data_IF_615888271310
#
_entry.id   IF_615888271310
#
_cell.length_a   1.000
_cell.length_b   1.000
_cell.length_c   1.000
_cell.angle_alpha   90.00
_cell.angle_beta   90.00
_cell.angle_gamma   90.00
#
_symmetry.space_group_name_H-M   'P 1'
#
loop_
_entity.id
_entity.type
_entity.pdbx_description
1 polymer ?
#
# COMPACT_ATOMS: atom_id res chain seq x y z
N UNK A 1 7.72 -7.26 16.49
CA UNK A 1 6.85 -6.60 15.27
C UNK A 1 7.72 -6.33 13.82
N UNK A 2 7.04 -6.34 13.00
CA UNK A 2 7.66 -6.44 11.20
C UNK A 2 7.68 -5.30 10.59
N UNK A 3 8.92 -4.72 10.32
CA UNK A 3 8.65 -2.91 9.85
C UNK A 3 9.49 -3.16 8.42
N UNK A 4 8.51 -2.22 7.23
CA UNK A 4 9.31 -2.16 6.68
C UNK A 4 9.90 -0.75 6.04
N UNK A 5 10.68 -0.32 5.42
CA UNK A 5 11.06 1.17 5.36
C UNK A 5 11.87 1.08 4.05
N UNK A 6 10.95 2.14 2.81
CA UNK A 6 11.55 2.10 1.64
C UNK A 6 11.54 3.82 1.36
N UNK A 7 12.90 3.85 0.47
CA UNK A 7 12.60 5.85 0.11
C UNK A 7 13.61 5.32 -1.34
N UNK A 8 12.34 6.08 -2.46
CA UNK A 8 12.79 5.63 -3.84
C UNK A 8 12.62 7.08 -4.05
N UNK A 9 13.25 7.92 -4.93
CA UNK A 9 13.13 8.80 -6.17
C UNK A 9 12.53 8.32 -7.29
N UNK A 10 11.71 8.94 -7.38
CA UNK A 10 10.34 8.54 -8.91
C UNK A 10 10.60 9.65 -9.61
N UNK A 11 10.70 9.51 -10.89
CA UNK A 11 10.44 10.17 -12.35
C UNK A 11 8.97 10.90 -12.17
N UNK A 12 8.03 10.94 -11.68
CA UNK A 12 6.78 11.37 -11.49
C UNK A 12 6.53 12.33 -10.57
N UNK A 13 5.38 13.34 -10.46
CA UNK A 13 5.09 14.24 -9.36
C UNK A 13 4.50 13.08 -8.30
N UNK A 14 4.40 14.40 -7.35
CA UNK A 14 4.06 13.94 -6.20
C UNK A 14 2.40 13.33 -6.13
N UNK A 15 1.28 13.94 -6.85
CA UNK A 15 0.77 13.92 -7.59
C UNK A 15 -0.08 12.75 -8.32
N UNK A 16 0.96 12.16 -9.03
CA UNK A 16 0.85 11.37 -10.00
C UNK A 16 1.00 10.03 -9.42
N UNK A 17 1.80 9.73 -8.52
CA UNK A 17 2.28 9.06 -7.53
C UNK A 17 1.11 8.68 -6.72
N UNK A 18 0.74 9.72 -5.94
CA UNK A 18 -0.30 9.88 -5.07
C UNK A 18 -1.40 9.48 -5.58
N UNK A 19 -2.21 9.46 -6.39
CA UNK A 19 -3.13 9.08 -7.18
C UNK A 19 -3.34 7.72 -7.57
N UNK A 20 -2.15 7.12 -8.10
CA UNK A 20 -1.65 5.83 -8.17
C UNK A 20 -2.13 5.05 -6.82
N UNK A 21 -1.09 5.59 -5.64
CA UNK A 21 -1.65 4.60 -4.61
C UNK A 21 -2.77 4.91 -3.85
N UNK A 22 -3.39 6.15 -4.07
CA UNK A 22 -5.04 6.32 -3.60
C UNK A 22 -6.15 5.40 -4.65
N UNK A 23 -5.89 4.94 -5.53
CA UNK A 23 -6.92 4.15 -6.63
C UNK A 23 -6.40 2.55 -6.32
N UNK A 24 -7.19 2.14 -5.12
CA UNK A 24 -7.27 0.95 -4.31
C UNK A 24 -8.15 0.29 -5.36
N UNK A 25 -8.78 0.62 -5.92
CA UNK A 25 -10.18 -0.32 -7.23
C UNK A 25 -8.91 -0.60 -8.27
N UNK A 26 -8.19 -0.12 -8.79
CA UNK A 26 -7.46 -0.57 -9.29
C UNK A 26 -6.44 -1.11 -9.34
N UNK A 27 -5.64 -2.46 -7.97
CA UNK A 27 -4.54 -2.61 -7.90
C UNK A 27 -4.53 -4.02 -7.90
N UNK A 28 -5.79 -4.45 -8.27
CA UNK A 28 -6.12 -5.78 -8.79
C UNK A 28 -5.44 -5.77 -10.66
N UNK A 29 -5.08 -4.89 -11.21
CA UNK A 29 -4.81 -4.58 -12.93
C UNK A 29 -2.77 -5.08 -13.05
N UNK A 30 -2.16 -4.45 -11.59
CA UNK A 30 -1.06 -4.46 -12.15
C UNK A 30 -0.42 -5.42 -10.21
N UNK A 31 -1.36 -5.66 -9.42
CA UNK A 31 -0.19 -6.54 -8.46
C UNK A 31 -0.73 -8.13 -8.26
N UNK A 32 0.11 -8.87 -8.92
CA UNK A 32 0.00 -9.93 -8.82
C UNK A 32 -0.50 -11.01 -8.00
N UNK A 33 -0.73 -10.77 -6.37
CA UNK A 33 -0.78 -10.63 -5.01
C UNK A 33 -2.37 -10.47 -4.80
N UNK A 34 -3.00 -9.45 -5.92
CA UNK A 34 -4.40 -9.21 -4.85
C UNK A 34 -5.23 -9.60 -6.07
N UNK A 35 -5.87 -10.15 -5.08
CA UNK A 35 -7.33 -10.95 -5.81
C UNK A 35 -8.48 -9.95 -6.02
N UNK A 36 -8.54 -9.18 -5.28
CA UNK A 36 -9.36 -8.02 -5.34
C UNK A 36 -9.49 -7.08 -4.53
N UNK A 37 -10.30 -5.78 -4.83
CA UNK A 37 -10.30 -4.97 -3.74
C UNK A 37 -12.05 -4.56 -2.81
N UNK A 38 -12.03 -4.01 -2.63
CA UNK A 38 -13.69 -3.26 -2.58
C UNK A 38 -13.20 -1.71 -1.47
N UNK A 39 -13.93 -0.77 -2.44
CA UNK A 39 -14.03 0.36 -1.92
C UNK A 39 -14.98 1.21 -1.05
N UNK A 40 -15.09 0.95 -0.01
CA UNK A 40 -15.83 1.30 1.18
C UNK A 40 -16.63 2.48 1.85
N UNK A 41 -15.43 3.94 1.41
CA UNK A 41 -15.70 5.24 1.67
C UNK A 41 -14.38 5.87 0.66
N UNK A 42 -15.09 6.93 0.41
CA UNK A 42 -13.57 7.75 -0.40
C UNK A 42 -13.93 9.30 -0.39
N UNK A 43 -13.03 10.14 -0.02
CA UNK A 43 -13.57 11.62 0.38
C UNK A 43 -12.15 11.60 0.16
N UNK A 44 -12.17 13.79 0.42
CA UNK A 44 -11.00 14.02 -0.03
C UNK A 44 -9.71 14.25 1.36
N UNK A 45 -10.69 13.33 2.63
CA UNK A 45 -9.58 13.33 3.91
C UNK A 45 -9.12 11.74 3.87
N UNK A 46 -10.01 10.96 3.09
CA UNK A 46 -10.06 9.74 4.08
C UNK A 46 -10.65 8.49 2.78
N UNK A 47 -9.55 7.31 2.79
CA UNK A 47 -9.73 5.86 2.21
C UNK A 47 -10.22 4.76 3.16
N UNK A 48 -11.32 4.16 2.83
CA UNK A 48 -11.35 2.96 3.56
C UNK A 48 -11.29 1.82 2.50
N UNK A 49 -10.84 1.01 2.62
CA UNK A 49 -10.88 -0.14 1.92
C UNK A 49 -10.23 -1.78 2.32
N UNK A 50 -10.82 -2.53 1.64
CA UNK A 50 -10.48 -3.88 1.53
C UNK A 50 -9.73 -4.21 0.52
N UNK A 51 -8.61 -4.79 1.44
CA UNK A 51 -7.71 -5.59 0.04
C UNK A 51 -7.87 -7.32 0.21
N UNK A 52 -8.14 -8.30 -0.96
CA UNK A 52 -7.88 -9.23 -0.55
C UNK A 52 -6.09 -9.94 -1.33
N UNK A 53 -5.63 -10.36 -0.24
CA UNK A 53 -4.21 -11.58 -0.49
C UNK A 53 -4.69 -12.74 -1.46
N UNK A 54 -4.53 -12.88 -2.32
CA UNK A 54 -4.68 -14.51 -3.08
C UNK A 54 -3.56 -14.47 -3.97
N UNK A 55 -2.40 -15.44 -2.97
CA UNK A 55 -0.95 -15.31 -3.39
C UNK A 55 -0.46 -16.77 -3.03
N UNK A 56 0.25 -18.00 -3.54
CA UNK A 56 0.94 -18.65 -2.90
C UNK A 56 0.31 -19.35 -1.91
N UNK A 57 -0.94 -19.64 -1.99
CA UNK A 57 -2.06 -20.48 -1.13
C UNK A 57 -2.34 -20.10 0.09
N UNK A 58 -1.91 -18.31 -0.07
CA UNK A 58 -2.46 -17.68 0.99
C UNK A 58 -4.10 -16.45 0.67
N UNK A 59 -5.33 -17.19 1.37
CA UNK A 59 -6.06 -16.24 1.48
C UNK A 59 -6.50 -15.52 2.12
N UNK A 60 -6.25 -14.05 2.38
CA UNK A 60 -6.70 -13.43 3.77
C UNK A 60 -6.91 -12.13 2.84
N UNK A 61 -7.75 -11.14 3.90
CA UNK A 61 -8.70 -9.95 3.69
C UNK A 61 -7.94 -8.67 4.67
N UNK A 62 -7.77 -7.90 4.25
CA UNK A 62 -6.96 -6.93 5.60
C UNK A 62 -8.04 -5.25 4.98
N UNK A 63 -8.71 -4.64 5.64
CA UNK A 63 -9.13 -3.37 5.79
C UNK A 63 -8.60 -2.41 6.14
N UNK A 64 -7.93 -1.29 5.75
CA UNK A 64 -7.13 0.01 6.15
C UNK A 64 -7.89 1.17 6.43
N UNK A 65 -8.18 1.87 6.83
CA UNK A 65 -8.59 3.11 6.88
C UNK A 65 -7.22 4.45 6.71
N UNK A 66 -7.19 4.68 5.62
CA UNK A 66 -6.44 6.20 5.22
C UNK A 66 -6.25 7.48 5.08
N UNK A 67 -5.73 8.34 6.13
CA UNK A 67 -5.99 9.16 6.65
C UNK A 67 -4.96 10.31 5.22
N UNK A 68 -5.31 11.17 4.60
CA UNK A 68 -4.82 12.01 3.30
C UNK A 68 -4.94 13.24 3.18
N UNK A 69 -3.44 13.63 3.32
CA UNK A 69 -3.13 14.90 3.18
C UNK A 69 -2.60 14.77 1.00
N UNK A 70 -3.13 15.15 0.48
CA UNK A 70 -3.28 14.91 -0.76
C UNK A 70 -2.26 16.35 -1.45
N UNK A 71 -1.24 16.05 -2.18
CA UNK A 71 -0.76 15.12 -2.54
C UNK A 71 0.29 14.74 -1.79
N UNK A 72 0.62 14.84 -0.75
CA UNK A 72 1.97 14.93 -0.21
C UNK A 72 2.22 13.65 1.19
N UNK A 73 0.67 12.96 2.07
CA UNK A 73 1.27 11.88 2.55
C UNK A 73 -0.51 11.49 2.65
N UNK A 74 -0.02 9.74 3.08
CA UNK A 74 -1.21 9.29 3.51
C UNK A 74 -0.84 8.25 4.56
N UNK A 75 -1.77 8.30 5.71
CA UNK A 75 -1.02 7.47 6.89
C UNK A 75 -2.37 6.26 7.05
N UNK A 76 -2.14 4.77 7.30
CA UNK A 76 -2.62 3.50 7.28
C UNK A 76 -2.78 3.55 8.20
N UNK A 77 -3.92 2.68 8.60
CA UNK A 77 -4.42 1.84 9.91
C UNK A 77 -5.11 1.28 9.57
N UNK A 78 -4.99 -0.02 10.58
CA UNK A 78 -5.87 -1.02 10.59
C UNK A 78 -6.94 -0.76 11.03
N UNK A 79 -8.38 -1.38 10.64
CA UNK A 79 -9.12 -1.79 10.58
C UNK A 79 -10.19 -3.41 11.12
N UNK A 80 -9.63 -3.87 10.24
CA UNK A 80 -9.67 -5.56 10.10
C UNK A 80 -9.11 -5.88 9.42
N UNK A 81 -8.32 -7.30 10.15
CA UNK A 81 -7.75 -8.34 9.15
C UNK A 81 -7.10 -9.02 10.23
N UNK A 82 -6.10 -10.10 9.49
CA UNK A 82 -5.47 -11.35 10.38
C UNK A 82 -3.94 -10.66 11.56
N UNK A 83 -4.63 -9.35 11.62
CA UNK A 83 -3.41 -8.68 12.18
C UNK A 83 -3.50 -8.25 13.76
N UNK A 84 -2.93 -8.46 14.46
CA UNK A 84 -3.00 -7.60 15.90
C UNK A 84 -2.58 -5.74 15.57
N UNK A 85 -1.66 -5.39 14.92
CA UNK A 85 -2.10 -4.34 14.88
C UNK A 85 -0.89 -4.10 13.14
N UNK A 86 -1.14 -2.84 12.52
CA UNK A 86 -1.17 -2.66 11.74
C UNK A 86 -1.13 -1.22 11.08
N UNK A 87 0.23 -0.62 10.73
CA UNK A 87 0.10 1.13 10.73
C UNK A 87 1.40 1.49 9.44
N UNK A 88 0.91 2.64 8.88
CA UNK A 88 2.41 2.52 7.80
C UNK A 88 1.60 4.04 7.28
N UNK A 89 2.72 3.97 6.64
CA UNK A 89 2.54 6.10 5.82
C UNK A 89 3.21 6.00 4.59
N UNK A 90 2.64 6.72 4.11
CA UNK A 90 2.95 6.96 2.42
C UNK A 90 3.56 8.61 2.62
N UNK A 91 5.00 9.15 2.54
CA UNK A 91 4.97 10.45 1.69
C UNK A 91 5.66 10.60 0.59
N UNK A 92 5.16 11.80 -0.05
CA UNK A 92 5.47 12.12 -1.41
C UNK A 92 5.84 13.68 -1.46
N UNK A 93 7.11 13.72 -1.32
CA UNK A 93 7.89 14.76 -1.53
C UNK A 93 8.21 16.05 -2.31
N UNK A 94 8.05 16.45 -3.46
CA UNK A 94 7.85 16.99 -5.02
C UNK A 94 9.38 17.97 -4.64
N UNK A 95 9.68 17.30 -5.77
CA UNK A 95 11.21 17.91 -6.38
C UNK A 95 11.10 18.82 -7.48
N UNK A 96 10.65 18.47 -8.18
CA UNK A 96 10.09 19.46 -9.60
C UNK A 96 8.59 18.64 -9.90
N UNK A 97 8.13 19.41 -11.13
CA UNK A 97 7.30 19.41 -11.44
C UNK A 97 6.86 17.86 -11.97
N UNK A 98 8.12 17.13 -12.56
CA UNK A 98 8.10 15.43 -12.97
C UNK A 98 8.85 14.90 -12.27
N UNK A 99 9.23 15.12 -10.74
CA UNK A 99 9.73 14.08 -10.11
C UNK A 99 9.51 14.31 -8.72
N UNK A 100 9.18 13.29 -7.54
CA UNK A 100 9.10 13.33 -6.30
C UNK A 100 10.22 12.29 -5.29
N UNK A 101 10.06 12.51 -4.26
CA UNK A 101 10.66 11.29 -3.34
C UNK A 101 9.31 10.37 -2.65
N UNK A 102 9.28 9.39 -2.97
CA UNK A 102 8.64 8.61 -1.80
C UNK A 102 9.07 7.67 -0.88
N UNK A 103 8.35 8.20 0.65
CA UNK A 103 8.86 7.70 1.66
C UNK A 103 7.59 6.73 1.74
N UNK A 104 8.12 5.23 2.39
CA UNK A 104 6.60 4.29 2.52
C UNK A 104 7.68 3.76 4.22
N UNK A 105 6.65 3.68 4.71
CA UNK A 105 6.86 2.87 5.69
C UNK A 105 5.29 1.86 6.81
N UNK A 106 5.81 0.86 7.13
CA UNK A 106 4.58 -0.22 7.52
C UNK A 106 5.16 -0.98 8.68
N UNK A 107 4.35 -0.98 9.47
CA UNK A 107 4.74 -1.87 10.73
C UNK A 107 3.94 -2.59 11.06
N UNK A 108 3.68 -3.79 11.31
CA UNK A 108 2.91 -4.73 11.31
C UNK A 108 3.19 -6.19 12.34
N UNK A 109 1.97 -6.54 13.01
CA UNK A 109 2.02 -7.89 13.24
C UNK A 109 0.84 -8.69 13.61
N UNK A 110 0.83 -10.05 13.45
CA UNK A 110 0.27 -10.90 13.72
C UNK A 110 -0.93 -11.06 14.02
N UNK A 111 -2.05 -11.48 14.11
CA UNK A 111 -2.69 -11.61 15.93
C UNK A 111 -2.30 -12.88 16.37
N UNK A 112 -1.58 -13.74 15.46
CA UNK A 112 -1.75 -15.18 16.26
C UNK A 112 -0.12 -15.79 15.56
N UNK A 113 0.73 -16.97 15.85
CA UNK A 113 1.96 -17.22 15.95
C UNK A 113 1.37 -17.90 14.64
N UNK A 114 0.45 -18.60 14.93
CA UNK A 114 0.10 -19.48 13.50
C UNK A 114 -0.34 -18.66 12.21
N UNK A 115 -1.02 -17.34 12.19
CA UNK A 115 -0.90 -16.67 11.09
C UNK A 115 0.05 -15.77 10.56
N UNK A 116 1.39 -15.88 11.31
CA UNK A 116 2.62 -15.14 11.47
C UNK A 116 3.57 -16.08 10.39
N UNK A 117 3.09 -17.40 10.80
CA UNK A 117 4.02 -18.57 10.14
C UNK A 117 4.07 -18.72 8.44
N UNK A 118 2.51 -18.62 8.74
CA UNK A 118 1.56 -19.14 7.60
C UNK A 118 1.63 -17.93 6.22
N UNK A 119 1.44 -16.88 6.75
CA UNK A 119 0.78 -15.69 5.91
C UNK A 119 2.37 -14.59 5.92
N UNK A 120 3.25 -14.53 7.07
CA UNK A 120 4.15 -13.72 7.31
C UNK A 120 4.87 -13.73 5.87
N UNK A 121 5.55 -15.07 5.42
CA UNK A 121 6.52 -14.84 4.62
C UNK A 121 5.71 -14.49 3.07
N UNK A 122 4.56 -14.74 2.77
CA UNK A 122 3.71 -14.07 1.49
C UNK A 122 3.79 -12.39 1.97
N UNK A 123 3.42 -12.14 3.41
CA UNK A 123 2.94 -10.69 3.31
C UNK A 123 4.74 -9.77 3.32
N UNK A 124 5.52 -10.29 3.80
CA UNK A 124 7.05 -10.04 3.58
C UNK A 124 7.49 -9.78 2.24
N UNK A 125 7.11 -10.98 1.15
CA UNK A 125 7.05 -10.55 0.11
C UNK A 125 6.55 -9.31 -0.87
N UNK A 126 5.00 -9.29 -0.43
CA UNK A 126 4.46 -8.41 -0.83
C UNK A 126 4.78 -6.53 -0.68
N UNK A 127 4.68 -6.92 0.90
CA UNK A 127 5.18 -5.52 1.53
C UNK A 127 6.95 -5.06 1.08
N UNK A 128 7.82 -5.98 0.53
CA UNK A 128 8.96 -5.68 0.59
C UNK A 128 9.35 -5.12 -1.49
N UNK A 129 8.23 -5.46 -2.25
CA UNK A 129 7.73 -5.01 -3.52
C UNK A 129 6.69 -3.97 -3.74
N UNK A 130 6.49 -3.80 -2.95
CA UNK A 130 4.87 -2.82 -2.92
C UNK A 130 5.10 -1.56 -3.41
N UNK A 131 6.65 -0.87 -3.07
CA UNK A 131 6.77 0.56 -3.75
C UNK A 131 6.88 0.65 -4.98
N UNK A 132 7.91 -0.86 -5.45
CA UNK A 132 8.42 -0.78 -7.09
C UNK A 132 7.51 -1.46 -7.49
N UNK A 133 6.32 -1.95 -7.19
CA UNK A 133 5.17 -2.21 -7.83
C UNK A 133 4.67 -0.78 -8.44
N UNK A 134 4.35 0.33 -7.90
CA UNK A 134 3.47 1.47 -8.47
C UNK A 134 4.42 2.60 -8.90
N UNK A 135 5.99 2.19 -9.08
CA UNK A 135 6.46 2.62 -9.83
C UNK A 135 6.60 2.19 -11.17
N UNK A 136 6.56 0.59 -11.40
CA UNK A 136 6.03 0.13 -12.95
C UNK A 136 5.11 0.61 -13.38
N UNK A 137 3.84 0.82 -12.26
CA UNK A 137 2.54 0.85 -12.71
C UNK A 137 2.21 2.41 -13.46
N UNK A 138 3.41 3.77 -12.57
CA UNK A 138 3.49 4.66 -13.37
C UNK A 138 4.40 5.05 -14.53
N UNK A 139 5.26 3.51 -15.03
CA UNK A 139 5.92 4.05 -15.77
C UNK A 139 5.25 3.60 -17.08
N UNK A 140 3.97 2.70 -16.99
CA UNK A 140 3.41 1.85 -17.95
C UNK A 140 2.15 2.97 -18.52
N UNK A 141 1.37 3.81 -17.20
CA UNK A 141 0.63 4.34 -17.22
C UNK A 141 0.58 6.26 -17.79
N UNK A 142 1.95 6.66 -17.59
CA UNK A 142 2.36 8.04 -17.92
C UNK A 142 3.29 8.03 -18.24
N UNK A 143 4.10 6.70 -18.81
CA UNK A 143 4.87 6.31 -20.01
C UNK A 143 6.32 7.24 -18.87
#
# INVERSE_FOLDING_TARGET
>A
MAKVQKSVLAGYSASQMFELVDSVERYPEFLPWCGGTELLQRDESLTVATIRIDYMQVKQSFTTENAKQAPHSMSLSLKAGPFRSLEGSWRFTELNQSACKIEFHLSYEFSSKLLESVVGPVFSKIADNFVDAFIRRAEKIYG
#
